data_IF_851921628998
#
_entry.id   IF_851921628998
#
_cell.length_a   1.000
_cell.length_b   1.000
_cell.length_c   1.000
_cell.angle_alpha   90.00
_cell.angle_beta   90.00
_cell.angle_gamma   90.00
#
_symmetry.space_group_name_H-M   'P 1'
#
loop_
_entity.id
_entity.type
_entity.pdbx_description
1 polymer ?
#
# COMPACT_ATOMS: atom_id res chain seq x y z
N UNK A 1 50.91 -18.59 25.00
CA UNK A 1 50.15 -19.34 26.11
C UNK A 1 49.58 -19.20 26.58
N UNK A 2 47.82 -18.86 26.55
CA UNK A 2 47.18 -18.71 27.04
C UNK A 2 46.32 -19.82 27.96
N UNK A 3 46.59 -19.99 29.13
CA UNK A 3 45.95 -21.03 29.80
C UNK A 3 44.43 -21.22 29.89
N UNK A 4 44.18 -22.27 28.82
CA UNK A 4 42.67 -22.85 28.70
C UNK A 4 42.00 -22.29 29.75
N UNK A 5 41.12 -22.11 30.09
CA UNK A 5 40.36 -22.52 31.55
C UNK A 5 39.89 -23.71 31.26
N UNK A 6 39.74 -24.80 32.60
CA UNK A 6 39.06 -26.01 31.74
C UNK A 6 37.43 -25.89 32.13
N UNK A 7 37.45 -26.54 30.33
CA UNK A 7 35.71 -26.41 30.17
C UNK A 7 35.28 -27.52 31.30
N UNK A 8 34.25 -26.87 31.83
CA UNK A 8 33.59 -27.24 32.63
C UNK A 8 31.77 -28.16 31.33
N UNK A 9 32.13 -29.48 31.85
CA UNK A 9 30.74 -30.37 31.48
C UNK A 9 29.67 -30.22 32.14
N UNK A 10 28.25 -29.37 31.61
CA UNK A 10 27.53 -28.98 31.99
C UNK A 10 26.41 -30.32 31.24
N UNK A 11 25.57 -30.92 32.37
CA UNK A 11 25.01 -31.84 32.21
C UNK A 11 23.42 -30.92 31.37
N UNK A 12 22.66 -32.38 31.06
CA UNK A 12 21.17 -31.70 30.22
C UNK A 12 20.50 -30.37 31.43
N UNK A 13 19.54 -30.09 30.51
CA UNK A 13 18.57 -29.27 31.31
C UNK A 13 17.93 -29.66 32.34
N UNK A 14 18.43 -29.43 33.69
CA UNK A 14 17.71 -29.76 34.52
C UNK A 14 16.42 -29.06 34.95
N UNK A 15 15.70 -29.42 34.18
CA UNK A 15 14.14 -28.28 34.48
C UNK A 15 12.89 -29.53 35.47
N UNK A 16 12.99 -29.17 36.30
CA UNK A 16 11.67 -29.86 37.32
C UNK A 16 10.32 -29.46 36.36
N UNK A 17 9.60 -30.81 36.73
CA UNK A 17 8.30 -30.33 35.91
C UNK A 17 7.72 -29.09 36.65
N UNK A 18 7.79 -28.93 38.04
CA UNK A 18 7.27 -27.75 38.74
C UNK A 18 7.87 -26.49 37.83
N UNK A 19 9.35 -26.38 37.28
CA UNK A 19 10.32 -25.28 36.77
C UNK A 19 9.71 -24.89 35.19
N UNK A 20 9.24 -26.30 34.66
CA UNK A 20 9.12 -26.12 33.03
C UNK A 20 7.46 -25.57 33.49
N UNK A 21 5.92 -25.96 34.48
CA UNK A 21 5.09 -25.39 34.45
C UNK A 21 5.31 -24.01 34.44
N UNK A 22 5.93 -23.24 35.71
CA UNK A 22 6.34 -22.04 35.89
C UNK A 22 6.67 -20.86 34.71
N UNK A 23 8.02 -21.47 33.82
CA UNK A 23 8.23 -21.24 32.63
C UNK A 23 7.10 -20.76 31.51
N UNK A 24 6.36 -22.06 31.37
CA UNK A 24 5.23 -21.79 30.38
C UNK A 24 3.96 -20.79 30.76
N UNK A 25 3.70 -20.48 31.81
CA UNK A 25 2.56 -20.50 32.92
C UNK A 25 3.34 -18.39 32.37
N UNK A 26 4.88 -18.39 32.67
CA UNK A 26 4.56 -16.87 32.46
C UNK A 26 5.44 -16.40 31.22
N UNK A 27 5.29 -17.31 30.00
CA UNK A 27 5.45 -17.24 28.94
C UNK A 27 3.99 -16.41 28.35
N UNK A 28 3.11 -17.21 28.67
CA UNK A 28 1.84 -17.30 28.65
C UNK A 28 1.14 -15.45 28.34
N UNK A 29 1.61 -15.52 30.24
CA UNK A 29 1.08 -14.19 30.89
C UNK A 29 2.05 -12.95 30.25
N UNK A 30 3.36 -12.94 29.66
CA UNK A 30 3.73 -12.22 28.80
C UNK A 30 3.24 -12.13 27.51
N UNK A 31 2.84 -13.16 26.61
CA UNK A 31 2.31 -13.54 25.36
C UNK A 31 0.83 -12.85 25.47
N UNK A 32 0.28 -12.76 27.13
CA UNK A 32 -1.30 -11.95 26.71
C UNK A 32 -1.30 -10.07 27.22
N UNK A 33 -0.25 -10.14 27.79
CA UNK A 33 -0.11 -8.83 28.11
C UNK A 33 0.02 -7.56 27.08
N UNK A 34 0.04 -8.01 25.53
CA UNK A 34 0.25 -7.13 24.77
C UNK A 34 1.57 -6.18 24.19
N UNK A 35 2.69 -6.56 24.74
CA UNK A 35 3.80 -5.92 24.88
C UNK A 35 4.42 -5.49 23.24
N UNK A 36 3.94 -5.98 22.51
CA UNK A 36 4.36 -6.15 21.19
C UNK A 36 5.60 -7.10 20.88
N UNK A 37 5.94 -7.39 19.36
CA UNK A 37 6.98 -8.58 19.09
C UNK A 37 8.78 -8.16 19.73
N UNK A 38 9.25 -6.70 19.88
CA UNK A 38 10.17 -6.77 20.51
C UNK A 38 10.31 -6.93 21.76
N UNK A 39 9.32 -6.35 22.51
CA UNK A 39 9.47 -6.59 24.18
C UNK A 39 9.26 -7.87 24.70
N UNK A 40 8.02 -9.13 23.96
CA UNK A 40 7.87 -10.04 24.11
C UNK A 40 9.08 -11.34 23.70
N UNK A 41 9.83 -10.75 22.67
CA UNK A 41 10.88 -11.94 22.54
C UNK A 41 12.04 -11.83 23.35
N UNK A 42 12.27 -10.27 23.73
CA UNK A 42 13.04 -10.25 24.69
C UNK A 42 12.71 -10.46 26.36
N UNK A 43 11.86 -10.67 26.35
CA UNK A 43 11.20 -11.20 27.62
C UNK A 43 11.17 -12.40 27.62
N UNK A 44 10.72 -12.97 26.80
CA UNK A 44 11.20 -14.79 26.14
C UNK A 44 12.45 -15.32 26.43
N UNK A 45 13.47 -14.30 26.22
CA UNK A 45 14.83 -14.66 25.68
C UNK A 45 15.82 -14.72 27.20
N UNK A 46 14.90 -14.06 28.18
CA UNK A 46 15.40 -13.76 29.62
C UNK A 46 15.07 -15.00 30.22
N UNK A 47 13.27 -15.18 30.18
CA UNK A 47 12.78 -16.59 30.80
C UNK A 47 12.83 -17.63 30.76
N UNK A 48 13.65 -17.55 29.28
CA UNK A 48 14.22 -18.95 28.55
C UNK A 48 15.81 -19.35 29.00
N UNK A 49 16.53 -18.09 29.17
CA UNK A 49 18.07 -18.43 29.58
C UNK A 49 18.02 -18.46 31.57
N UNK A 50 17.18 -18.17 32.31
CA UNK A 50 17.26 -18.09 33.39
C UNK A 50 16.73 -19.75 33.73
N UNK A 51 15.57 -20.17 33.21
CA UNK A 51 15.06 -21.29 33.73
C UNK A 51 15.83 -22.49 32.68
N UNK A 52 16.23 -22.51 31.74
CA UNK A 52 17.17 -23.50 31.32
C UNK A 52 18.93 -23.66 31.96
N UNK A 53 19.56 -22.27 32.47
CA UNK A 53 20.62 -22.12 33.17
C UNK A 53 21.61 -22.07 31.72
N UNK A 54 20.98 -21.50 30.69
CA UNK A 54 22.08 -21.55 29.59
C UNK A 54 22.72 -19.77 29.87
N UNK A 55 23.58 -19.38 29.12
CA UNK A 55 24.31 -17.94 28.98
C UNK A 55 23.57 -17.47 28.04
N UNK A 56 23.01 -17.53 27.03
CA UNK A 56 22.78 -16.65 26.38
C UNK A 56 21.54 -16.97 25.48
N UNK A 57 20.53 -16.66 25.37
CA UNK A 57 19.07 -17.14 24.10
C UNK A 57 18.72 -15.56 23.47
N UNK A 58 18.83 -16.01 22.10
CA UNK A 58 18.54 -15.23 21.36
C UNK A 58 17.13 -15.41 20.54
N UNK A 59 16.71 -14.55 20.31
CA UNK A 59 14.92 -14.66 19.46
C UNK A 59 15.20 -14.13 18.37
N UNK A 60 15.09 -14.83 16.79
CA UNK A 60 14.82 -14.30 15.48
C UNK A 60 14.12 -14.19 15.29
N UNK A 61 13.12 -13.12 14.51
CA UNK A 61 11.48 -13.18 13.85
C UNK A 61 11.67 -12.96 12.57
N UNK A 62 11.10 -13.74 11.31
CA UNK A 62 11.00 -13.29 10.12
C UNK A 62 10.71 -12.17 9.67
N UNK A 63 11.24 -11.28 9.04
CA UNK A 63 10.90 -10.00 8.59
C UNK A 63 9.45 -9.84 8.04
N UNK A 64 9.07 -8.37 7.74
CA UNK A 64 7.69 -8.50 6.72
C UNK A 64 7.50 -8.79 5.57
N UNK A 65 8.90 -8.85 4.77
CA UNK A 65 9.32 -9.39 3.23
C UNK A 65 9.61 -11.22 3.84
N UNK A 66 9.40 -11.77 4.54
CA UNK A 66 9.53 -13.07 4.74
C UNK A 66 10.81 -13.89 3.97
N UNK A 67 11.92 -13.12 4.11
CA UNK A 67 13.01 -13.00 3.32
C UNK A 67 14.74 -13.49 4.27
N UNK A 68 14.35 -12.91 5.27
CA UNK A 68 15.05 -12.75 6.20
C UNK A 68 14.70 -13.00 7.92
N UNK A 69 15.18 -13.24 8.65
CA UNK A 69 15.72 -13.34 10.08
C UNK A 69 15.92 -12.05 10.86
N UNK A 70 15.48 -11.53 12.00
CA UNK A 70 15.52 -10.20 12.41
C UNK A 70 15.64 -10.43 13.85
N UNK A 71 17.21 -9.84 14.42
CA UNK A 71 17.36 -10.37 16.21
C UNK A 71 16.24 -9.33 16.44
N UNK A 72 14.93 -10.28 17.31
CA UNK A 72 13.52 -9.28 17.90
C UNK A 72 14.00 -9.67 19.18
N UNK A 73 14.74 -10.38 20.10
CA UNK A 73 15.00 -10.70 21.19
C UNK A 73 16.70 -11.45 21.53
N UNK A 74 17.25 -10.45 22.68
CA UNK A 74 18.19 -11.39 22.82
C UNK A 74 18.41 -10.81 24.55
N UNK A 75 19.36 -11.77 25.30
CA UNK A 75 19.41 -11.97 27.03
C UNK A 75 20.60 -10.97 26.78
N UNK A 76 20.89 -9.69 27.58
CA UNK A 76 22.04 -9.11 27.86
C UNK A 76 23.12 -9.72 28.28
N UNK A 77 24.26 -9.20 27.43
CA UNK A 77 24.37 -7.57 27.38
C UNK A 77 23.80 -7.82 25.51
N UNK A 78 23.66 -8.29 25.04
CA UNK A 78 23.16 -8.30 23.68
C UNK A 78 21.96 -8.01 23.07
N UNK A 79 21.28 -7.23 24.03
CA UNK A 79 20.20 -6.50 23.90
C UNK A 79 20.07 -5.20 23.23
N UNK A 80 21.05 -4.95 23.27
CA UNK A 80 21.67 -3.41 22.64
C UNK A 80 21.58 -4.19 20.55
N UNK A 81 21.88 -5.19 20.39
CA UNK A 81 21.90 -5.77 18.80
C UNK A 81 20.59 -5.97 18.34
N UNK A 82 19.31 -6.03 19.62
CA UNK A 82 17.95 -6.10 18.55
C UNK A 82 17.80 -4.69 17.52
N UNK A 83 16.93 -5.21 16.36
CA UNK A 83 17.20 -4.86 15.38
C UNK A 83 18.11 -4.84 14.23
N UNK A 84 19.67 -4.66 14.99
CA UNK A 84 20.48 -4.87 13.72
C UNK A 84 21.09 -5.69 13.21
N UNK A 85 20.70 -7.04 13.48
CA UNK A 85 21.28 -8.11 12.98
C UNK A 85 19.80 -8.31 12.22
N UNK A 86 20.19 -8.90 10.80
CA UNK A 86 19.19 -9.24 9.97
C UNK A 86 20.15 -10.76 9.23
N UNK A 87 19.56 -11.52 9.19
CA UNK A 87 20.00 -12.98 8.78
C UNK A 87 19.25 -13.16 7.37
N UNK A 88 20.28 -13.37 6.22
CA UNK A 88 18.62 -14.31 5.02
C UNK A 88 18.33 -15.41 5.22
N UNK A 89 17.46 -16.00 4.80
CA UNK A 89 17.39 -17.03 5.33
C UNK A 89 18.36 -18.93 4.48
N UNK A 90 18.90 -19.85 4.48
CA UNK A 90 19.73 -20.29 4.54
C UNK A 90 20.77 -19.99 5.07
N UNK A 91 21.05 -18.97 5.43
CA UNK A 91 22.51 -18.22 6.06
C UNK A 91 22.51 -18.35 7.54
N UNK A 92 23.96 -18.93 8.09
CA UNK A 92 23.83 -19.04 9.73
C UNK A 92 23.23 -20.38 9.47
N UNK A 93 23.65 -20.80 10.65
CA UNK A 93 22.73 -22.09 11.59
C UNK A 93 21.35 -21.37 11.76
N UNK A 94 21.12 -20.18 12.08
CA UNK A 94 19.74 -19.80 12.10
C UNK A 94 18.75 -19.55 10.94
N UNK A 95 19.53 -19.15 9.72
CA UNK A 95 19.03 -19.07 8.27
C UNK A 95 18.78 -20.61 8.13
N UNK A 96 19.32 -21.55 8.01
CA UNK A 96 19.58 -22.55 7.84
C UNK A 96 18.11 -23.66 8.70
N UNK A 97 18.17 -23.13 9.81
CA UNK A 97 17.03 -23.84 10.60
C UNK A 97 16.05 -23.41 10.29
N UNK A 98 15.74 -22.02 9.66
CA UNK A 98 14.67 -21.58 8.95
C UNK A 98 14.30 -22.22 7.81
N UNK A 99 14.71 -22.54 7.68
CA UNK A 99 15.00 -23.00 5.82
C UNK A 99 14.42 -24.65 5.58
N UNK A 100 14.98 -25.15 6.57
CA UNK A 100 14.87 -26.85 6.67
C UNK A 100 13.81 -27.26 8.03
N UNK A 101 13.42 -25.76 8.99
CA UNK A 101 12.61 -26.30 10.02
C UNK A 101 12.73 -27.69 10.90
N UNK A 102 14.08 -27.86 10.79
CA UNK A 102 14.68 -28.60 11.64
C UNK A 102 15.68 -28.38 12.92
N UNK A 103 15.74 -28.72 13.78
CA UNK A 103 16.51 -28.28 14.64
C UNK A 103 18.14 -28.80 14.88
N UNK A 104 18.71 -28.15 14.91
CA UNK A 104 20.26 -27.79 15.25
C UNK A 104 20.46 -27.67 16.32
N UNK A 105 21.96 -29.05 16.53
CA UNK A 105 22.47 -29.24 18.21
C UNK A 105 23.44 -28.76 18.02
N UNK A 106 24.59 -28.50 18.07
CA UNK A 106 25.69 -28.47 18.18
C UNK A 106 26.58 -28.37 19.76
N UNK A 107 27.44 -29.48 19.73
CA UNK A 107 27.74 -29.65 21.48
C UNK A 107 28.82 -28.75 21.55
N UNK A 108 29.69 -29.24 20.79
CA UNK A 108 31.53 -28.59 20.93
C UNK A 108 31.70 -28.03 19.77
N UNK A 109 32.75 -27.46 19.19
CA UNK A 109 33.25 -27.13 17.85
C UNK A 109 32.33 -26.52 16.83
N UNK A 110 31.62 -25.44 17.17
CA UNK A 110 30.77 -25.20 16.01
C UNK A 110 31.77 -24.12 15.28
N UNK A 111 32.57 -24.12 15.02
CA UNK A 111 33.20 -23.60 14.24
C UNK A 111 33.76 -24.25 13.17
N UNK A 112 33.92 -25.66 13.65
CA UNK A 112 34.10 -26.78 12.38
C UNK A 112 32.54 -27.09 11.52
N UNK A 113 31.31 -26.57 11.62
CA UNK A 113 30.26 -26.82 11.62
C UNK A 113 30.05 -25.82 9.94
N UNK A 114 29.95 -26.04 9.11
CA UNK A 114 29.43 -25.90 8.08
C UNK A 114 28.59 -24.73 7.28
N UNK A 115 27.55 -24.96 8.27
CA UNK A 115 26.84 -23.77 8.52
C UNK A 115 27.20 -22.46 9.79
N UNK A 116 28.13 -22.70 10.26
CA UNK A 116 28.28 -21.51 11.38
C UNK A 116 29.01 -20.39 10.41
N UNK A 117 28.16 -18.87 10.95
CA UNK A 117 28.62 -17.92 10.22
C UNK A 117 28.57 -16.63 11.72
N UNK A 118 29.85 -16.59 12.18
CA UNK A 118 30.19 -15.67 13.09
C UNK A 118 29.57 -14.27 12.99
N UNK A 119 29.07 -13.59 14.41
CA UNK A 119 28.88 -12.13 14.05
C UNK A 119 29.33 -12.28 15.50
N UNK A 120 30.15 -11.35 14.93
CA UNK A 120 31.38 -10.02 15.62
C UNK A 120 30.44 -9.62 17.23
N UNK A 121 29.73 -8.98 17.00
CA UNK A 121 28.91 -8.18 17.61
C UNK A 121 28.26 -9.00 18.70
N UNK A 122 28.00 -10.18 18.25
CA UNK A 122 26.96 -11.26 19.38
C UNK A 122 28.24 -11.93 19.96
N UNK A 123 29.75 -11.83 19.80
CA UNK A 123 30.55 -12.62 20.14
C UNK A 123 30.26 -14.03 20.06
N UNK A 124 29.97 -14.72 18.56
CA UNK A 124 29.17 -16.22 18.83
C UNK A 124 30.25 -17.05 19.01
N UNK A 125 31.94 -16.76 18.94
CA UNK A 125 33.26 -17.84 19.57
C UNK A 125 33.08 -17.47 21.04
N UNK A 126 32.61 -16.82 21.72
CA UNK A 126 32.60 -17.04 23.20
C UNK A 126 31.79 -18.53 23.86
N UNK A 127 31.09 -18.64 22.88
CA UNK A 127 30.06 -19.59 23.27
C UNK A 127 30.45 -21.04 22.66
N UNK A 128 30.68 -22.28 23.43
CA UNK A 128 31.10 -23.66 23.03
C UNK A 128 29.68 -24.35 22.15
N UNK A 129 28.54 -24.21 22.97
CA UNK A 129 27.50 -25.23 22.60
C UNK A 129 26.23 -24.47 22.15
N UNK A 130 25.41 -25.00 21.64
CA UNK A 130 24.07 -24.11 21.00
C UNK A 130 22.95 -24.94 20.89
N UNK A 131 21.90 -24.99 20.88
CA UNK A 131 20.86 -24.93 20.48
C UNK A 131 20.06 -24.45 19.29
N UNK A 132 19.35 -24.27 18.12
CA UNK A 132 18.76 -23.86 17.27
C UNK A 132 17.35 -24.35 16.98
N UNK A 133 16.28 -24.24 17.05
CA UNK A 133 14.73 -24.74 16.97
C UNK A 133 14.14 -23.48 16.17
N UNK A 134 13.56 -24.16 14.76
CA UNK A 134 12.14 -23.05 14.59
C UNK A 134 11.74 -23.11 15.24
N UNK A 135 10.80 -21.85 15.12
CA UNK A 135 9.65 -21.51 16.02
C UNK A 135 8.10 -21.28 14.76
N UNK A 136 7.16 -21.89 14.91
CA UNK A 136 6.37 -22.19 14.16
C UNK A 136 5.10 -22.12 14.53
N UNK A 137 4.08 -21.69 13.97
CA UNK A 137 2.29 -21.52 14.07
C UNK A 137 1.78 -22.64 13.50
N UNK A 138 1.69 -23.71 13.96
CA UNK A 138 1.05 -25.40 13.26
C UNK A 138 1.68 -25.27 11.68
N UNK A 139 0.97 -26.33 10.78
CA UNK A 139 1.88 -26.85 9.61
C UNK A 139 2.49 -26.14 8.99
N UNK A 140 3.21 -25.30 8.76
CA UNK A 140 3.83 -24.66 7.38
C UNK A 140 3.78 -23.13 7.91
N UNK A 141 3.85 -22.40 9.11
CA UNK A 141 3.87 -21.05 9.47
C UNK A 141 5.30 -20.23 10.23
N UNK A 142 6.07 -20.68 9.81
CA UNK A 142 7.54 -20.45 10.00
C UNK A 142 7.47 -18.64 10.58
N UNK A 143 7.70 -18.38 11.90
CA UNK A 143 7.35 -17.60 12.89
C UNK A 143 9.05 -16.53 12.85
N UNK A 144 10.07 -17.61 13.16
CA UNK A 144 11.62 -17.22 13.59
C UNK A 144 12.32 -18.61 13.92
N UNK A 145 13.39 -18.30 14.45
CA UNK A 145 14.45 -19.35 15.26
C UNK A 145 14.77 -18.44 16.53
N UNK A 146 14.96 -19.88 17.54
CA UNK A 146 15.03 -19.70 18.65
C UNK A 146 16.55 -20.15 18.97
N UNK A 147 17.31 -19.47 19.56
CA UNK A 147 19.10 -20.43 20.03
C UNK A 147 18.88 -19.83 21.47
N UNK A 148 19.24 -20.63 21.89
CA UNK A 148 20.12 -21.05 23.23
C UNK A 148 21.85 -21.06 23.26
N UNK A 149 22.38 -20.45 23.96
CA UNK A 149 23.67 -21.01 23.81
C UNK A 149 24.48 -21.21 25.08
N UNK A 150 25.67 -21.95 25.43
CA UNK A 150 26.56 -22.16 26.53
C UNK A 150 27.66 -21.75 26.49
N UNK A 151 28.79 -21.49 27.39
CA UNK A 151 29.54 -21.17 27.27
C UNK A 151 30.44 -21.99 27.49
N UNK A 152 30.74 -23.06 28.11
CA UNK A 152 30.84 -24.11 28.94
C UNK A 152 29.71 -25.03 27.83
N UNK A 153 31.05 -26.29 27.67
CA UNK A 153 30.60 -27.43 26.97
C UNK A 153 29.06 -28.25 27.63
N UNK A 154 27.85 -28.22 26.88
CA UNK A 154 26.70 -29.11 26.92
C UNK A 154 26.04 -29.95 26.15
N UNK A 155 26.16 -30.91 26.69
CA UNK A 155 25.40 -32.14 25.63
C UNK A 155 23.97 -32.40 25.92
N UNK A 156 23.27 -31.44 24.83
CA UNK A 156 21.38 -31.27 24.54
C UNK A 156 20.91 -32.39 24.63
N UNK A 157 20.24 -33.09 25.63
CA UNK A 157 19.62 -34.45 25.15
C UNK A 157 18.29 -34.15 24.19
N UNK A 158 17.75 -35.22 23.77
CA UNK A 158 16.30 -35.14 22.86
C UNK A 158 15.04 -34.28 23.26
N UNK A 159 15.48 -35.13 25.03
CA UNK A 159 13.79 -34.12 25.82
C UNK A 159 14.56 -32.40 25.90
N UNK A 160 15.78 -32.15 26.07
CA UNK A 160 16.45 -30.46 25.79
C UNK A 160 15.67 -30.19 24.47
N UNK A 161 15.84 -30.59 23.67
CA UNK A 161 15.19 -30.03 22.55
C UNK A 161 13.75 -29.89 22.42
N UNK A 162 13.24 -31.31 22.62
CA UNK A 162 12.04 -31.37 22.20
C UNK A 162 10.57 -30.35 23.06
N UNK A 163 11.83 -29.82 24.43
CA UNK A 163 11.00 -28.78 25.37
C UNK A 163 11.36 -27.76 24.83
N UNK A 164 12.78 -26.84 24.16
CA UNK A 164 12.62 -26.15 23.23
C UNK A 164 11.76 -25.81 22.39
N UNK A 165 11.59 -26.80 21.15
CA UNK A 165 10.15 -26.89 20.54
C UNK A 165 9.11 -26.53 21.17
N UNK A 166 8.88 -27.21 22.12
CA UNK A 166 7.47 -26.64 22.67
C UNK A 166 7.14 -25.18 23.07
N UNK A 167 8.19 -24.32 23.94
CA UNK A 167 8.65 -23.18 23.83
C UNK A 167 8.87 -22.17 22.60
N UNK A 168 9.48 -22.34 21.56
CA UNK A 168 9.38 -22.07 20.69
C UNK A 168 7.68 -21.76 19.80
N UNK A 169 7.49 -22.84 20.05
CA UNK A 169 5.75 -23.19 19.08
C UNK A 169 4.97 -22.32 20.23
N UNK A 170 4.92 -22.01 21.55
CA UNK A 170 4.43 -21.07 22.42
C UNK A 170 4.70 -19.73 21.86
N UNK A 171 6.18 -19.88 21.87
CA UNK A 171 6.35 -17.84 21.65
C UNK A 171 5.92 -17.31 19.92
N UNK A 172 6.23 -18.74 19.09
CA UNK A 172 5.31 -18.42 17.40
C UNK A 172 4.13 -17.84 17.76
N UNK A 173 3.22 -18.72 18.32
CA UNK A 173 1.68 -18.23 18.28
C UNK A 173 2.13 -16.80 19.13
N UNK A 174 2.10 -16.55 20.09
CA UNK A 174 2.16 -15.05 20.80
C UNK A 174 3.18 -13.97 19.75
N UNK A 175 3.75 -14.51 19.11
CA UNK A 175 4.68 -13.31 18.22
C UNK A 175 3.75 -13.18 16.79
N UNK A 176 3.37 -14.17 16.36
CA UNK A 176 2.39 -14.01 15.36
C UNK A 176 1.15 -13.15 15.70
N UNK A 177 0.78 -13.28 16.29
CA UNK A 177 -0.65 -12.74 17.23
C UNK A 177 -0.15 -11.02 17.24
N UNK A 178 0.93 -10.69 18.10
CA UNK A 178 1.08 -9.27 18.47
C UNK A 178 1.23 -8.87 16.79
N UNK A 179 2.41 -9.66 15.91
CA UNK A 179 2.31 -9.26 14.53
C UNK A 179 0.89 -8.47 13.45
N UNK A 180 0.29 -9.43 14.12
CA UNK A 180 -1.36 -9.46 13.35
C UNK A 180 -1.53 -8.33 14.01
N UNK A 181 -1.49 -7.97 14.90
CA UNK A 181 -2.67 -7.06 16.13
C UNK A 181 -2.05 -5.32 14.99
N UNK A 182 -1.01 -5.75 15.21
CA UNK A 182 0.16 -4.14 14.67
C UNK A 182 -0.32 -4.15 13.50
N UNK A 183 -0.25 -4.97 12.87
CA UNK A 183 -0.69 -4.92 11.16
C UNK A 183 -1.95 -4.49 11.09
N UNK A 184 -3.35 -4.85 11.71
CA UNK A 184 -4.45 -4.40 12.01
C UNK A 184 -4.68 -2.93 12.51
N UNK A 185 -4.23 -2.27 13.57
CA UNK A 185 -4.11 -0.76 13.96
C UNK A 185 -3.03 -0.53 13.18
N UNK A 186 -2.30 -0.32 12.73
CA UNK A 186 -1.73 0.46 10.98
C UNK A 186 -2.65 0.61 10.17
N UNK A 187 -2.98 -0.31 9.22
CA UNK A 187 -4.43 -0.29 8.38
C UNK A 187 -5.56 0.32 8.98
N UNK A 188 -6.22 0.25 10.18
CA UNK A 188 -7.03 1.30 10.57
C UNK A 188 -7.19 3.15 10.74
N UNK A 189 -5.14 2.91 11.13
CA UNK A 189 -5.31 4.13 10.79
C UNK A 189 -4.98 5.08 9.83
N UNK A 190 -4.25 3.97 8.62
CA UNK A 190 -4.15 4.53 7.60
C UNK A 190 -5.63 4.67 6.94
N UNK A 191 -6.58 3.78 6.97
CA UNK A 191 -8.20 4.25 7.10
C UNK A 191 -8.49 5.40 7.23
N UNK A 192 -8.42 5.79 9.00
CA UNK A 192 -8.80 7.10 9.19
C UNK A 192 -8.18 8.07 8.87
N UNK A 193 -7.07 8.33 8.28
CA UNK A 193 -6.21 9.41 8.35
C UNK A 193 -6.78 9.42 6.42
N UNK A 194 -6.99 8.48 5.49
CA UNK A 194 -7.32 8.69 3.96
C UNK A 194 -9.21 9.04 4.17
N UNK A 195 -10.09 8.91 5.27
CA UNK A 195 -11.30 9.01 5.55
C UNK A 195 -11.47 10.81 5.75
N UNK A 196 -10.39 11.18 6.71
CA UNK A 196 -10.14 12.42 6.62
C UNK A 196 -9.52 13.11 5.81
N UNK A 197 -8.80 13.06 4.49
CA UNK A 197 -8.27 13.46 3.73
C UNK A 197 -9.49 13.68 2.73
N UNK A 198 -10.11 12.62 2.32
CA UNK A 198 -11.65 12.85 1.75
C UNK A 198 -12.61 13.98 1.74
N UNK A 199 -12.52 14.15 3.24
CA UNK A 199 -13.06 14.88 4.04
C UNK A 199 -13.20 16.34 3.80
N UNK A 200 -11.89 16.35 3.42
CA UNK A 200 -11.04 17.43 3.46
C UNK A 200 -11.00 18.35 2.15
N UNK A 201 -10.63 17.30 1.48
CA UNK A 201 -10.66 17.38 -0.59
C UNK A 201 -12.16 17.78 -0.98
N UNK A 202 -13.11 17.24 -0.29
CA UNK A 202 -14.94 17.58 -0.30
C UNK A 202 -14.75 18.78 -0.27
N UNK A 203 -14.64 19.03 0.98
CA UNK A 203 -14.89 20.66 1.87
C UNK A 203 -14.28 21.58 1.15
N UNK A 204 -12.93 21.19 0.54
CA UNK A 204 -12.08 22.72 0.01
C UNK A 204 -12.92 22.62 -1.66
N UNK A 205 -13.28 21.59 -1.90
CA UNK A 205 -14.01 22.17 -3.48
C UNK A 205 -15.27 22.28 -3.09
N UNK A 206 -15.92 21.70 -2.08
CA UNK A 206 -17.29 22.45 -1.88
C UNK A 206 -16.95 24.26 -1.56
N UNK A 207 -16.41 24.47 -1.19
CA UNK A 207 -15.82 26.09 -1.03
C UNK A 207 -15.59 26.70 -2.35
N UNK A 208 -14.68 25.96 -2.81
CA UNK A 208 -14.24 26.48 -4.43
C UNK A 208 -15.73 26.61 -5.12
N UNK A 209 -16.55 26.24 -5.11
CA UNK A 209 -17.41 25.90 -5.97
C UNK A 209 -18.47 27.20 -5.67
N UNK A 210 -18.49 27.23 -4.22
CA UNK A 210 -19.92 28.09 -3.50
C UNK A 210 -18.80 29.88 -3.95
N UNK A 211 -17.37 29.80 -4.15
CA UNK A 211 -16.74 30.93 -4.60
C UNK A 211 -17.36 31.40 -6.00
N UNK A 212 -16.91 30.23 -6.82
CA UNK A 212 -16.86 30.29 -8.02
C UNK A 212 -18.84 30.70 -8.31
N UNK A 213 -19.78 30.42 -7.55
CA UNK A 213 -20.97 30.38 -8.04
C UNK A 213 -21.24 32.08 -7.43
N UNK A 214 -20.72 32.65 -6.26
CA UNK A 214 -20.89 33.60 -5.94
C UNK A 214 -20.65 34.37 -6.47
N UNK A 215 -19.34 35.01 -6.98
CA UNK A 215 -18.39 36.20 -7.88
C UNK A 215 -18.67 36.10 -9.05
N UNK A 216 -18.78 34.72 -9.90
CA UNK A 216 -19.66 34.77 -10.87
C UNK A 216 -20.93 34.87 -11.43
N UNK A 217 -21.58 34.21 -11.05
CA UNK A 217 -23.19 33.98 -11.30
C UNK A 217 -23.65 35.19 -11.14
N UNK A 218 -23.33 35.13 -9.47
CA UNK A 218 -24.46 36.19 -8.56
C UNK A 218 -24.27 37.37 -9.13
N UNK A 219 -22.99 37.61 -9.01
CA UNK A 219 -22.46 39.24 -9.40
C UNK A 219 -22.87 39.44 -10.75
N UNK A 220 -22.86 38.80 -11.72
CA UNK A 220 -23.22 38.67 -13.30
C UNK A 220 -24.96 39.12 -13.36
N UNK A 221 -25.80 38.15 -12.14
CA UNK A 221 -27.35 38.55 -12.39
C UNK A 221 -27.99 39.97 -11.67
N UNK A 222 -26.82 40.28 -10.56
CA UNK A 222 -27.27 41.72 -10.71
C UNK A 222 -26.84 42.94 -11.45
N UNK A 223 -25.71 42.00 -12.00
CA UNK A 223 -25.92 43.27 -13.18
C UNK A 223 -26.24 43.54 -14.30
N UNK A 224 -27.59 42.10 -14.48
CA UNK A 224 -28.33 42.07 -15.31
C UNK A 224 -29.71 42.97 -15.32
N UNK A 225 -29.70 42.57 -13.33
CA UNK A 225 -31.06 43.51 -13.09
C UNK A 225 -30.81 44.74 -13.02
N UNK A 226 -29.53 45.50 -13.10
CA UNK A 226 -29.57 46.83 -13.33
C UNK A 226 -29.78 47.22 -14.73
N UNK A 227 -29.06 46.26 -15.93
CA UNK A 227 -29.49 46.45 -17.29
C UNK A 227 -31.10 46.63 -17.52
N UNK A 228 -31.82 45.29 -16.89
CA UNK A 228 -33.03 45.15 -16.94
C UNK A 228 -33.88 46.91 -16.79
N UNK A 229 -33.43 46.96 -15.54
CA UNK A 229 -34.33 48.00 -14.77
C UNK A 229 -33.89 49.20 -15.63
N UNK A 230 -32.40 49.83 -16.25
CA UNK A 230 -32.25 50.78 -16.68
C UNK A 230 -33.02 50.65 -18.30
N UNK A 231 -33.09 49.76 -18.77
CA UNK A 231 -34.26 49.70 -20.34
C UNK A 231 -35.21 49.71 -19.99
N UNK A 232 -36.13 49.61 -18.68
CA UNK A 232 -37.85 49.63 -18.03
C UNK A 232 -37.44 51.19 -18.17
N UNK A 233 -36.84 52.28 -17.76
CA UNK A 233 -36.71 53.55 -17.08
C UNK A 233 -36.67 54.31 -18.94
N UNK A 234 -35.64 53.60 -19.86
CA UNK A 234 -35.16 54.45 -20.97
C UNK A 234 -36.47 55.07 -21.77
N UNK A 235 -36.71 56.25 -22.47
CA UNK A 235 -37.46 56.34 -22.88
C UNK A 235 -37.12 56.70 -24.47
N UNK A 236 -36.06 56.62 -25.17
CA UNK A 236 -35.34 56.50 -26.58
C UNK A 236 -34.94 54.93 -26.56
N UNK A 237 -35.56 55.11 -28.09
CA UNK A 237 -35.70 53.20 -28.23
C UNK A 237 -34.30 52.70 -28.59
N UNK A 238 -33.15 53.82 -29.20
CA UNK A 238 -31.79 52.81 -28.73
C UNK A 238 -31.47 52.76 -27.94
N UNK A 239 -31.33 53.34 -26.95
CA UNK A 239 -31.10 52.82 -25.46
C UNK A 239 -31.46 51.96 -24.82
N UNK A 240 -32.80 51.24 -24.91
CA UNK A 240 -33.67 50.20 -24.83
C UNK A 240 -33.03 49.50 -25.20
N UNK A 241 -32.72 49.10 -27.21
CA UNK A 241 -32.11 48.35 -27.34
C UNK A 241 -30.70 47.93 -27.30
N UNK A 242 -29.62 49.14 -26.87
CA UNK A 242 -28.43 48.85 -26.37
C UNK A 242 -28.51 48.28 -24.35
N UNK A 243 -29.55 48.25 -23.85
CA UNK A 243 -29.76 47.86 -22.65
C UNK A 243 -29.86 46.45 -22.91
N UNK A 244 -31.15 45.91 -23.90
CA UNK A 244 -31.44 44.64 -24.21
C UNK A 244 -30.26 43.64 -24.26
N UNK A 245 -29.56 44.36 -25.22
CA UNK A 245 -28.10 43.75 -26.36
C UNK A 245 -27.36 43.60 -25.17
N UNK A 246 -27.04 44.52 -23.95
CA UNK A 246 -26.06 43.83 -23.15
C UNK A 246 -26.54 43.01 -22.34
N UNK A 247 -27.89 42.53 -21.87
CA UNK A 247 -28.51 41.76 -21.14
C UNK A 247 -28.25 40.48 -21.51
N UNK A 248 -28.97 40.08 -22.84
CA UNK A 248 -28.74 39.20 -23.37
C UNK A 248 -27.13 38.58 -23.23
N UNK A 249 -25.97 39.94 -23.60
CA UNK A 249 -24.66 38.98 -23.67
C UNK A 249 -24.03 38.55 -22.16
N UNK A 250 -25.30 39.24 -21.14
CA UNK A 250 -24.54 38.95 -19.68
C UNK A 250 -25.52 37.15 -19.30
N UNK A 251 -26.58 37.25 -20.35
CA UNK A 251 -27.51 36.04 -20.08
C UNK A 251 -26.16 35.03 -20.72
N UNK A 252 -26.01 35.13 -21.52
CA UNK A 252 -25.13 34.18 -22.40
C UNK A 252 -24.04 33.56 -21.42
N UNK A 253 -23.19 34.92 -21.09
CA UNK A 253 -21.73 34.49 -20.55
C UNK A 253 -22.25 33.63 -18.94
N UNK A 254 -23.35 33.99 -18.37
CA UNK A 254 -23.64 33.49 -17.21
C UNK A 254 -24.25 32.04 -17.22
N UNK A 255 -25.21 31.79 -18.20
CA UNK A 255 -25.23 30.55 -18.32
C UNK A 255 -23.80 30.29 -18.92
N UNK A 256 -23.01 30.57 -19.64
CA UNK A 256 -21.54 29.59 -20.05
C UNK A 256 -20.85 29.17 -18.89
N UNK A 257 -20.51 30.15 -17.85
CA UNK A 257 -20.31 29.93 -16.57
C UNK A 257 -20.66 28.33 -15.62
N UNK A 258 -22.14 28.98 -15.58
CA UNK A 258 -22.68 28.12 -14.87
C UNK A 258 -22.78 26.61 -15.74
N UNK A 259 -22.85 26.06 -16.56
CA UNK A 259 -22.55 25.27 -17.42
C UNK A 259 -21.11 24.56 -17.09
N UNK A 260 -20.05 25.71 -16.80
CA UNK A 260 -18.34 25.17 -16.55
C UNK A 260 -18.32 24.71 -15.22
N UNK A 261 -19.07 25.46 -14.06
CA UNK A 261 -19.45 25.15 -12.29
C UNK A 261 -20.17 23.96 -12.73
N UNK A 262 -20.89 23.18 -13.19
CA UNK A 262 -21.91 22.24 -13.14
C UNK A 262 -21.05 21.19 -13.88
N UNK A 263 -20.38 21.41 -14.90
CA UNK A 263 -19.37 20.07 -15.21
C UNK A 263 -18.50 19.70 -14.65
N UNK A 264 -18.26 21.08 -13.88
CA UNK A 264 -16.96 20.22 -12.83
C UNK A 264 -17.70 19.14 -12.06
N UNK A 265 -18.75 18.87 -11.65
CA UNK A 265 -19.41 17.91 -10.56
C UNK A 265 -19.60 17.11 -11.23
N UNK A 266 -20.53 16.89 -12.51
CA UNK A 266 -21.07 16.01 -13.56
C UNK A 266 -21.26 16.52 -15.23
N UNK A 267 -20.39 15.94 -15.79
CA UNK A 267 -21.16 16.38 -17.44
C UNK A 267 -22.46 16.42 -17.62
N UNK A 268 -23.62 17.34 -18.41
CA UNK A 268 -24.23 17.42 -18.68
C UNK A 268 -24.82 16.33 -19.80
N UNK A 269 -23.97 15.94 -20.80
CA UNK A 269 -24.16 15.17 -21.64
C UNK A 269 -24.10 13.80 -21.32
N UNK A 270 -23.46 13.52 -20.57
CA UNK A 270 -23.76 12.14 -19.62
C UNK A 270 -25.23 11.74 -18.97
N UNK A 271 -26.27 12.61 -18.69
CA UNK A 271 -27.56 12.52 -18.05
C UNK A 271 -28.56 12.82 -19.92
N UNK A 272 -27.90 13.41 -20.46
CA UNK A 272 -28.47 13.66 -21.76
C UNK A 272 -28.18 11.98 -22.66
N UNK A 273 -27.41 11.86 -22.93
CA UNK A 273 -26.93 10.78 -23.53
C UNK A 273 -25.67 9.95 -23.49
N UNK A 274 -25.82 9.60 -22.25
CA UNK A 274 -25.26 8.34 -21.56
C UNK A 274 -23.42 8.42 -21.82
N UNK A 275 -22.97 7.30 -21.22
CA UNK A 275 -21.16 7.34 -21.64
C UNK A 275 -20.78 7.68 -22.59
N UNK A 276 -21.62 6.40 -23.57
CA UNK A 276 -21.21 6.54 -25.30
C UNK A 276 -21.34 7.50 -25.77
N UNK A 277 -22.83 8.41 -25.45
CA UNK A 277 -22.74 9.49 -26.46
C UNK A 277 -22.23 10.75 -25.92
N UNK A 278 -21.83 10.77 -24.68
CA UNK A 278 -21.04 11.43 -23.90
C UNK A 278 -19.03 11.74 -24.46
N UNK A 279 -19.02 10.23 -24.49
CA UNK A 279 -17.57 9.94 -25.12
C UNK A 279 -17.51 10.28 -26.70
N UNK A 280 -18.12 9.70 -27.51
CA UNK A 280 -18.63 10.39 -28.85
C UNK A 280 -18.47 12.33 -28.90
N UNK A 281 -19.03 13.10 -28.54
CA UNK A 281 -19.23 14.43 -28.41
C UNK A 281 -17.98 14.91 -27.99
N UNK A 282 -17.04 14.08 -26.74
CA UNK A 282 -15.49 14.16 -26.50
C UNK A 282 -14.62 14.69 -27.42
N UNK A 283 -15.14 12.96 -28.18
CA UNK A 283 -14.04 13.10 -29.24
C UNK A 283 -14.35 14.15 -30.62
N UNK A 284 -15.92 14.25 -31.08
CA UNK A 284 -15.89 15.78 -31.84
C UNK A 284 -15.44 16.77 -31.22
N UNK A 285 -15.48 17.19 -29.84
CA UNK A 285 -14.82 18.73 -29.22
C UNK A 285 -13.16 18.68 -29.70
N UNK A 286 -12.51 17.66 -30.19
CA UNK A 286 -10.99 17.62 -30.66
C UNK A 286 -11.18 17.85 -32.17
N UNK A 287 -10.89 19.15 -32.49
CA UNK A 287 -11.13 19.45 -34.12
C UNK A 287 -9.50 18.97 -34.43
N UNK A 288 -8.22 19.06 -33.61
CA UNK A 288 -7.22 18.95 -34.39
C UNK A 288 -6.58 17.46 -35.24
N UNK A 289 -7.31 16.59 -33.90
CA UNK A 289 -6.90 15.02 -34.64
C UNK A 289 -7.92 14.41 -34.67
N UNK A 290 -7.95 13.65 -35.70
CA UNK A 290 -9.04 12.89 -36.15
C UNK A 290 -8.91 11.53 -35.00
N UNK A 291 -10.39 11.23 -34.29
CA UNK A 291 -10.54 10.50 -33.34
C UNK A 291 -11.60 9.54 -33.90
N UNK A 292 -10.95 8.21 -33.67
CA UNK A 292 -12.11 6.69 -34.36
C UNK A 292 -12.48 6.52 -33.07
N UNK A 293 -14.03 6.38 -33.41
CA UNK A 293 -15.08 5.95 -31.67
C UNK A 293 -15.34 4.69 -31.83
N UNK A 294 -15.10 3.69 -31.35
CA UNK A 294 -16.29 2.04 -31.41
C UNK A 294 -16.40 1.92 -29.99
N UNK A 295 -17.86 2.48 -30.07
CA UNK A 295 -18.79 2.52 -28.28
C UNK A 295 -19.74 1.76 -28.46
N UNK A 296 -19.45 0.44 -27.73
CA UNK A 296 -20.91 -0.21 -27.33
C UNK A 296 -22.35 0.54 -26.00
N UNK A 297 -22.94 0.67 -27.39
CA UNK A 297 -24.69 1.14 -26.20
C UNK A 297 -24.76 0.32 -25.29
N UNK A 298 -24.29 0.62 -24.04
CA UNK A 298 -24.34 0.15 -23.14
C UNK A 298 -24.38 0.87 -21.92
N UNK A 299 -25.24 0.89 -20.93
CA UNK A 299 -25.45 1.58 -19.71
C UNK A 299 -24.78 0.53 -18.26
N UNK A 300 -24.05 1.55 -17.67
CA UNK A 300 -22.66 1.44 -16.13
C UNK A 300 -23.77 2.15 -15.41
N UNK A 301 -23.57 1.52 -14.63
CA UNK A 301 -23.73 2.80 -12.79
C UNK A 301 -23.11 4.46 -12.71
N UNK A 302 -23.69 5.15 -12.77
CA UNK A 302 -23.84 6.48 -12.94
C UNK A 302 -22.35 6.94 -12.22
N UNK A 303 -21.24 6.58 -11.21
CA UNK A 303 -20.21 6.72 -10.92
C UNK A 303 -19.44 5.72 -11.66
N UNK A 304 -19.11 4.73 -12.44
CA UNK A 304 -18.67 4.23 -13.10
C UNK A 304 -18.35 5.14 -14.40
N UNK A 305 -19.93 6.04 -15.08
CA UNK A 305 -20.02 6.31 -16.16
C UNK A 305 -19.13 7.83 -15.83
N UNK A 306 -19.20 8.45 -14.92
CA UNK A 306 -18.29 9.58 -14.54
C UNK A 306 -16.58 9.39 -14.28
N UNK A 307 -16.38 8.38 -13.99
CA UNK A 307 -15.21 7.81 -14.04
C UNK A 307 -14.43 7.33 -15.30
N UNK A 308 -14.82 6.66 -16.06
CA UNK A 308 -14.70 6.24 -17.55
C UNK A 308 -14.91 7.64 -18.12
N UNK A 309 -15.49 8.97 -18.28
CA UNK A 309 -15.72 10.03 -18.83
C UNK A 309 -14.54 10.75 -18.81
N UNK A 310 -14.41 11.07 -17.00
CA UNK A 310 -13.19 11.85 -16.80
C UNK A 310 -11.75 10.91 -17.09
N UNK A 311 -11.52 9.80 -16.99
CA UNK A 311 -10.35 9.44 -17.60
C UNK A 311 -10.33 9.25 -19.11
N UNK A 312 -11.32 9.41 -20.24
CA UNK A 312 -11.31 9.79 -21.64
C UNK A 312 -11.05 10.99 -21.71
N UNK A 313 -12.00 12.30 -20.76
CA UNK A 313 -11.43 13.47 -20.99
C UNK A 313 -9.42 13.62 -20.56
N UNK A 314 -9.05 13.22 -19.99
CA UNK A 314 -7.66 13.57 -19.22
C UNK A 314 -6.43 13.03 -19.96
N UNK A 315 -6.63 11.84 -20.34
CA UNK A 315 -6.40 10.94 -21.99
C UNK A 315 -6.54 11.56 -22.85
N UNK A 316 -7.28 12.01 -23.83
CA UNK A 316 -7.74 13.17 -24.89
C UNK A 316 -6.72 14.13 -24.91
N UNK A 317 -7.03 14.89 -23.61
CA UNK A 317 -6.65 16.28 -23.11
C UNK A 317 -4.79 15.73 -23.58
N UNK A 318 -4.82 14.87 -22.85
CA UNK A 318 -2.71 14.39 -22.78
C UNK A 318 -2.58 14.34 -24.40
N UNK A 319 -2.97 13.41 -25.39
CA UNK A 319 -2.86 13.33 -26.81
C UNK A 319 -2.59 14.72 -27.10
N UNK A 320 -3.62 15.30 -26.81
CA UNK A 320 -3.47 17.07 -27.59
C UNK A 320 -2.14 17.74 -27.38
N UNK A 321 -2.23 18.21 -26.30
CA UNK A 321 -0.96 18.86 -25.60
C UNK A 321 0.50 18.09 -25.64
N UNK A 322 0.23 16.64 -25.42
CA UNK A 322 1.70 16.37 -25.11
C UNK A 322 1.71 15.14 -26.20
N UNK A 323 1.06 14.62 -27.10
CA UNK A 323 1.70 13.27 -27.82
C UNK A 323 2.22 13.28 -29.00
N UNK A 324 1.84 14.63 -29.83
CA UNK A 324 1.88 15.30 -31.06
C UNK A 324 1.17 14.03 -31.72
N UNK A 325 0.05 13.70 -31.88
CA UNK A 325 -0.37 12.46 -32.84
C UNK A 325 -1.04 13.00 -34.23
N UNK A 326 -1.09 12.10 -34.64
CA UNK A 326 -1.59 12.22 -35.83
C UNK A 326 -3.04 11.69 -36.06
N UNK A 327 -3.14 10.59 -35.37
CA UNK A 327 -4.73 9.78 -34.72
C UNK A 327 -4.40 9.63 -34.08
N UNK A 328 -5.96 9.24 -33.23
CA UNK A 328 -6.37 8.55 -32.05
C UNK A 328 -7.55 7.46 -32.33
N UNK A 329 -7.44 6.52 -31.30
CA UNK A 329 -8.80 5.61 -31.24
C UNK A 329 -9.24 5.56 -29.48
N UNK A 330 -10.86 5.67 -29.93
CA UNK A 330 -11.14 5.65 -28.74
C UNK A 330 -12.25 4.45 -28.48
N UNK A 331 -12.27 3.20 -27.69
CA UNK A 331 -12.79 2.29 -27.98
C UNK A 331 -13.98 2.30 -26.13
N UNK A 332 -14.86 1.90 -26.16
CA UNK A 332 -15.58 1.46 -25.22
C UNK A 332 -16.56 -0.24 -25.49
N UNK A 333 -16.03 -0.87 -24.32
CA UNK A 333 -17.11 -2.47 -24.40
C UNK A 333 -17.33 -2.65 -23.15
N UNK A 334 -18.40 -3.19 -23.22
CA UNK A 334 -18.71 -4.22 -21.83
C UNK A 334 -18.99 -5.76 -22.13
N UNK A 335 -18.13 -6.41 -21.40
CA UNK A 335 -17.73 -7.80 -21.47
C UNK A 335 -17.69 -8.60 -20.67
N UNK A 336 -18.32 -9.77 -20.09
CA UNK A 336 -18.44 -10.38 -18.88
C UNK A 336 -18.24 -10.18 -17.76
N UNK A 337 -19.64 -8.82 -17.30
CA UNK A 337 -19.78 -7.77 -16.54
C UNK A 337 -18.06 -6.97 -16.02
N UNK A 338 -17.49 -6.56 -16.95
CA UNK A 338 -16.28 -5.74 -17.27
C UNK A 338 -16.62 -4.16 -18.17
N UNK A 339 -16.69 -3.51 -18.14
CA UNK A 339 -16.13 -2.31 -18.46
C UNK A 339 -14.93 -1.69 -19.11
N UNK A 340 -14.85 -1.78 -20.08
CA UNK A 340 -12.89 -1.37 -20.90
C UNK A 340 -13.52 -0.51 -21.48
N UNK A 341 -12.32 0.89 -21.15
CA UNK A 341 -12.33 2.29 -21.99
C UNK A 341 -10.91 1.78 -22.78
N UNK A 342 -10.33 2.12 -23.81
CA UNK A 342 -9.17 2.18 -24.03
C UNK A 342 -9.00 3.04 -25.11
N UNK A 343 -7.86 4.16 -24.90
CA UNK A 343 -7.46 4.84 -26.08
C UNK A 343 -5.93 5.16 -26.47
N UNK A 344 -5.71 4.93 -27.75
CA UNK A 344 -4.49 4.86 -28.43
C UNK A 344 -4.34 6.22 -29.41
N UNK A 345 -3.28 6.28 -29.36
CA UNK A 345 -2.76 7.51 -29.95
C UNK A 345 -1.12 6.76 -30.48
N UNK A 346 -1.00 7.48 -31.92
CA UNK A 346 0.15 7.30 -32.90
C UNK A 346 1.11 8.26 -32.50
N UNK A 347 1.06 9.08 -31.47
CA UNK A 347 2.52 9.90 -30.88
C UNK A 347 3.50 9.48 -30.52
N UNK A 348 4.36 10.18 -30.23
CA UNK A 348 5.51 9.99 -29.77
C UNK A 348 5.94 9.49 -28.94
N UNK A 349 4.87 9.12 -27.83
CA UNK A 349 5.00 8.15 -26.37
C UNK A 349 6.12 8.89 -25.42
N UNK A 350 6.22 7.84 -24.51
CA UNK A 350 7.56 7.92 -23.14
C UNK A 350 7.69 6.92 -22.90
N UNK A 351 8.88 7.20 -22.16
CA UNK A 351 9.38 5.69 -21.43
C UNK A 351 8.53 5.67 -19.60
N UNK A 352 7.84 4.81 -19.83
CA UNK A 352 7.37 4.10 -18.81
C UNK A 352 8.13 4.30 -17.23
N UNK A 353 9.44 3.77 -17.41
CA UNK A 353 10.25 3.43 -16.32
C UNK A 353 11.10 4.72 -16.22
N UNK A 354 11.12 5.74 -16.71
CA UNK A 354 11.80 6.88 -16.35
C UNK A 354 10.90 8.05 -15.52
N UNK A 355 9.53 7.81 -15.77
CA UNK A 355 8.02 8.17 -15.63
C UNK A 355 7.46 7.86 -14.59
N UNK A 356 7.52 7.25 -13.59
CA UNK A 356 6.80 6.40 -12.53
C UNK A 356 5.72 7.13 -12.57
N UNK A 357 4.59 6.62 -12.11
CA UNK A 357 3.12 7.64 -11.82
C UNK A 357 3.29 8.51 -10.85
N UNK A 358 3.57 9.67 -10.41
CA UNK A 358 3.61 10.51 -9.08
C UNK A 358 4.91 11.23 -9.50
N UNK A 359 5.79 11.16 -10.41
CA UNK A 359 6.86 12.50 -10.23
C UNK A 359 6.66 14.07 -10.48
N UNK A 360 7.18 14.71 -9.95
CA UNK A 360 7.03 15.88 -10.00
C UNK A 360 7.22 16.93 -11.72
N UNK A 361 7.91 15.85 -12.61
CA UNK A 361 8.93 16.82 -13.37
C UNK A 361 8.23 16.98 -14.78
N UNK A 362 7.05 16.92 -15.46
CA UNK A 362 6.22 17.12 -16.13
C UNK A 362 5.21 16.08 -16.57
N UNK A 363 3.65 16.82 -15.80
CA UNK A 363 2.89 16.00 -16.15
C UNK A 363 2.36 14.37 -14.97
N UNK A 364 2.95 14.26 -14.43
CA UNK A 364 2.31 12.91 -13.76
C UNK A 364 1.23 13.05 -12.34
N UNK A 365 0.51 14.22 -12.36
CA UNK A 365 -0.52 14.61 -11.72
C UNK A 365 -1.50 14.01 -12.73
N UNK A 366 -1.84 14.03 -13.89
CA UNK A 366 -2.61 13.19 -15.16
C UNK A 366 -2.90 12.10 -15.34
N UNK A 367 -1.66 11.36 -15.18
CA UNK A 367 -1.83 9.59 -15.10
C UNK A 367 -1.85 9.68 -13.57
N UNK A 368 -1.76 9.88 -12.86
CA UNK A 368 -1.54 9.33 -11.49
C UNK A 368 -3.11 9.93 -10.99
N UNK A 369 -4.38 10.78 -11.83
CA UNK A 369 -5.19 11.19 -10.98
C UNK A 369 -6.27 10.32 -12.19
N UNK A 370 -5.91 9.80 -13.23
CA UNK A 370 -6.52 8.82 -13.96
C UNK A 370 -6.65 7.59 -13.04
N UNK A 371 -5.43 7.17 -12.84
CA UNK A 371 -5.48 5.64 -12.07
C UNK A 371 -6.10 5.74 -10.55
N UNK A 372 -6.25 6.53 -9.88
CA UNK A 372 -6.45 6.90 -8.43
C UNK A 372 -8.47 6.92 -8.59
N UNK A 373 -8.71 7.59 -10.07
CA UNK A 373 -10.33 7.75 -10.49
C UNK A 373 -10.43 5.93 -11.01
N UNK A 374 -9.77 5.48 -11.53
CA UNK A 374 -10.32 3.82 -11.87
C UNK A 374 -10.27 2.95 -10.37
N UNK A 375 -9.11 3.16 -9.51
CA UNK A 375 -9.04 2.17 -8.32
C UNK A 375 -10.85 2.67 -7.17
N UNK A 376 -10.75 4.24 -7.18
CA UNK A 376 -12.24 4.28 -6.30
C UNK A 376 -13.19 3.69 -6.74
N UNK A 377 -13.35 3.46 -8.50
CA UNK A 377 -14.59 2.90 -8.57
C UNK A 377 -14.48 1.16 -8.67
N UNK A 378 -13.25 0.56 -8.23
CA UNK A 378 -13.05 -1.07 -8.03
C UNK A 378 -12.84 -1.37 -9.59
N UNK A 379 -11.40 -0.54 -10.05
CA UNK A 379 -11.16 -0.83 -11.32
C UNK A 379 -9.98 -0.28 -11.71
N UNK A 380 -9.13 -0.86 -12.58
CA UNK A 380 -7.85 -0.78 -12.72
C UNK A 380 -7.27 0.18 -14.13
N UNK A 381 -6.45 1.05 -13.82
CA UNK A 381 -5.65 1.56 -15.49
C UNK A 381 -4.64 0.97 -15.64
N UNK A 382 -4.22 1.06 -16.82
CA UNK A 382 -2.91 0.26 -17.43
C UNK A 382 -2.38 0.96 -18.48
N UNK A 383 -1.35 1.76 -18.37
CA UNK A 383 -0.52 2.59 -19.42
C UNK A 383 0.58 1.70 -20.03
N UNK A 384 0.38 1.75 -21.74
CA UNK A 384 1.49 1.46 -22.31
C UNK A 384 2.39 2.25 -23.51
N UNK A 385 3.41 2.63 -22.97
CA UNK A 385 4.09 3.71 -24.06
C UNK A 385 5.52 3.26 -23.94
N UNK A 386 5.75 4.09 -25.51
CA UNK A 386 7.43 3.88 -25.94
C UNK A 386 7.50 4.89 -26.42
N UNK A 387 8.80 5.43 -26.64
CA UNK A 387 9.00 6.61 -27.53
C UNK A 387 9.55 6.37 -28.90
N UNK A 388 8.24 7.01 -29.58
CA UNK A 388 7.96 6.58 -31.14
C UNK A 388 7.15 5.83 -31.15
N UNK A 389 6.29 5.50 -30.66
CA UNK A 389 4.92 4.39 -30.79
C UNK A 389 4.11 4.73 -30.46
N UNK A 390 3.80 5.65 -29.66
CA UNK A 390 2.47 6.41 -28.69
C UNK A 390 2.32 5.61 -27.55
N UNK A 391 0.86 6.17 -27.32
CA UNK A 391 0.76 5.66 -26.25
C UNK A 391 -1.11 4.69 -26.20
N UNK A 392 -1.20 3.66 -25.36
CA UNK A 392 -2.01 3.02 -25.24
C UNK A 392 -2.82 3.09 -23.79
N UNK A 393 -3.72 4.03 -23.26
CA UNK A 393 -4.53 3.81 -21.75
C UNK A 393 -5.62 3.20 -21.71
N UNK A 394 -5.65 1.96 -20.98
CA UNK A 394 -6.91 1.28 -20.53
C UNK A 394 -7.15 1.06 -19.10
N UNK A 395 -8.52 1.39 -19.07
CA UNK A 395 -8.90 1.36 -17.92
C UNK A 395 -10.18 0.40 -17.91
N UNK A 396 -10.16 -0.61 -16.80
CA UNK A 396 -11.03 -1.87 -16.61
C UNK A 396 -11.57 -1.65 -15.55
N UNK A 397 -12.67 -1.80 -15.59
CA UNK A 397 -13.86 -1.56 -14.23
C UNK A 397 -15.03 -3.22 -14.07
N UNK A 398 -14.73 -3.53 -13.15
CA UNK A 398 -15.89 -4.81 -12.71
C UNK A 398 -17.05 -4.16 -12.34
N UNK A 399 -18.26 -4.44 -13.30
CA UNK A 399 -19.67 -4.11 -13.06
C UNK A 399 -20.09 -5.07 -11.71
N UNK A 400 -20.97 -4.33 -11.05
CA UNK A 400 -21.62 -5.19 -10.05
C UNK A 400 -22.82 -6.26 -10.24
N UNK A 401 -22.32 -7.14 -10.22
CA UNK A 401 -23.22 -8.45 -10.75
C UNK A 401 -24.63 -7.87 -10.22
N UNK A 402 -25.71 -7.96 -11.05
CA UNK A 402 -26.96 -7.35 -11.31
C UNK A 402 -27.68 -8.99 -10.57
N UNK A 403 -28.09 -8.82 -8.59
CA UNK A 403 -28.52 -9.83 -8.57
C UNK A 403 -30.33 -9.73 -8.95
N UNK A 404 -30.27 -10.52 -9.60
CA UNK A 404 -32.10 -11.06 -9.71
C UNK A 404 -32.62 -11.51 -8.89
#
# INVERSE_FOLDING_TARGET
MTAGKPERDLGPIDLTADRELALLRELIRAASSGPGVEPLAAAAARMITEATATDVCFVHVLDDSDRALTLAGATPPFDAEIGKIRLPLGQGISGWVASHRQPVVISHDKESDPRYKPFESLRGRDFTSMVSVPMETGPGGLVGVLNVHTVDRREFTPRDVELLLVIGRLIAGALHQARLHRQLVARERAHENFVEQVIQAQEIERRRLAGDIHDGISQRLVTLSYRLDAAARAVEPQTVAEQLAAARELVALTLQEARAAISGLRPPVLDDLGLSGGLASLARSIPRIPIDVDLAETRVPDHIELALYRIAQECLQNVVKHAEAERARLTFAVDDDVARLEIVDDGKGFDTFEHPLGSDEMGGYGLLSMAERAEIVGGRLHIRSRPGAGTTVTATIPLPSVME
#
